data_IF_194983168653
#
_entry.id   IF_194983168653
#
_cell.length_a   1.000
_cell.length_b   1.000
_cell.length_c   1.000
_cell.angle_alpha   90.00
_cell.angle_beta   90.00
_cell.angle_gamma   90.00
#
_symmetry.space_group_name_H-M   'P 1'
#
loop_
_entity.id
_entity.type
_entity.pdbx_description
1 polymer ?
#
# COMPACT_ATOMS: atom_id res chain seq x y z
N UNK A 1 -30.41 9.77 -5.03
CA UNK A 1 -29.09 10.38 -4.16
C UNK A 1 -28.60 9.13 -3.34
N UNK A 2 -29.08 8.04 -3.18
CA UNK A 2 -27.97 6.87 -1.81
C UNK A 2 -27.81 6.33 -2.77
N UNK A 3 -27.91 6.11 -4.49
CA UNK A 3 -27.05 4.79 -4.77
C UNK A 3 -25.54 4.13 -5.51
N UNK A 4 -25.20 5.69 -5.44
CA UNK A 4 -23.70 5.27 -6.20
C UNK A 4 -22.90 4.86 -5.44
N UNK A 5 -22.40 5.67 -4.13
CA UNK A 5 -21.82 4.78 -3.40
C UNK A 5 -21.88 3.75 -2.88
N UNK A 6 -23.71 3.29 -2.74
CA UNK A 6 -23.91 1.90 -2.54
C UNK A 6 -23.45 0.77 -3.73
N UNK A 7 -23.72 1.12 -4.76
CA UNK A 7 -23.13 0.07 -6.25
C UNK A 7 -21.78 -0.22 -6.21
N UNK A 8 -21.21 1.16 -6.30
CA UNK A 8 -19.11 0.60 -5.88
C UNK A 8 -19.15 -0.16 -4.18
N UNK A 9 -19.55 -0.03 -3.73
CA UNK A 9 -19.89 -1.22 -2.44
C UNK A 9 -20.17 -2.47 -2.56
N UNK A 10 -21.13 -2.74 -3.04
CA UNK A 10 -22.01 -3.69 -3.85
C UNK A 10 -21.05 -4.42 -4.68
N UNK A 11 -20.25 -3.61 -5.82
CA UNK A 11 -19.67 -4.07 -7.06
C UNK A 11 -18.07 -4.57 -6.08
N UNK A 12 -17.95 -3.35 -5.41
CA UNK A 12 -16.56 -4.42 -4.54
C UNK A 12 -16.42 -5.24 -3.78
N UNK A 13 -17.75 -5.28 -3.17
CA UNK A 13 -17.81 -6.67 -2.69
C UNK A 13 -17.79 -7.88 -2.89
N UNK A 14 -18.76 -7.82 -3.85
CA UNK A 14 -18.65 -8.70 -5.07
C UNK A 14 -17.65 -9.49 -5.85
N UNK A 15 -16.91 -8.38 -6.00
CA UNK A 15 -15.94 -8.97 -6.82
C UNK A 15 -14.97 -9.64 -5.29
N UNK A 16 -14.21 -8.83 -4.31
CA UNK A 16 -13.90 -9.56 -3.56
C UNK A 16 -14.23 -10.84 -2.95
N UNK A 17 -15.46 -11.48 -2.71
CA UNK A 17 -16.23 -12.69 -2.62
C UNK A 17 -15.73 -13.70 -3.05
N UNK A 18 -16.23 -13.27 -4.72
CA UNK A 18 -15.54 -14.07 -6.51
C UNK A 18 -14.38 -14.40 -6.19
N UNK A 19 -12.92 -13.63 -5.86
CA UNK A 19 -12.18 -13.79 -6.02
C UNK A 19 -11.73 -14.40 -4.61
N UNK A 20 -11.92 -14.81 -3.48
CA UNK A 20 -11.58 -15.71 -2.41
C UNK A 20 -12.35 -17.20 -2.63
N UNK A 21 -13.41 -16.91 -3.47
CA UNK A 21 -14.14 -18.37 -3.79
C UNK A 21 -13.19 -19.00 -4.92
N UNK A 22 -12.62 -18.18 -5.64
CA UNK A 22 -11.73 -18.63 -6.67
C UNK A 22 -10.53 -18.90 -6.01
N UNK A 23 -10.15 -19.06 -5.33
CA UNK A 23 -8.48 -19.41 -4.44
C UNK A 23 -9.34 -20.57 -3.36
N UNK A 24 -10.47 -20.79 -3.46
CA UNK A 24 -10.79 -22.06 -3.01
C UNK A 24 -11.46 -23.09 -3.18
N UNK A 25 -11.18 -23.32 -5.19
CA UNK A 25 -11.98 -24.35 -5.70
C UNK A 25 -11.10 -25.32 -6.06
N UNK A 26 -11.08 -26.66 -5.63
CA UNK A 26 -10.45 -27.73 -6.45
C UNK A 26 -10.81 -27.99 -7.70
N UNK A 27 -10.38 -28.67 -8.60
CA UNK A 27 -10.48 -28.82 -9.99
C UNK A 27 -11.51 -30.08 -10.06
N UNK A 28 -11.71 -29.60 -11.31
CA UNK A 28 -13.01 -31.10 -11.80
C UNK A 28 -14.58 -30.91 -12.04
N UNK A 29 -15.28 -29.93 -12.74
CA UNK A 29 -16.52 -30.61 -13.06
C UNK A 29 -17.73 -31.17 -12.28
N UNK A 30 -18.87 -30.97 -13.16
CA UNK A 30 -20.13 -30.30 -12.63
C UNK A 30 -21.19 -31.32 -12.30
N UNK A 31 -21.91 -31.60 -11.56
CA UNK A 31 -23.09 -32.61 -11.04
C UNK A 31 -24.46 -31.32 -10.48
N UNK A 32 -25.25 -30.78 -10.80
CA UNK A 32 -26.58 -29.82 -10.34
C UNK A 32 -27.14 -31.12 -9.60
N UNK A 33 -27.43 -30.77 -8.10
CA UNK A 33 -28.84 -31.17 -7.44
C UNK A 33 -29.03 -29.65 -6.35
N UNK A 34 -30.71 -30.10 -6.13
CA UNK A 34 -31.47 -28.86 -6.39
C UNK A 34 -31.35 -28.17 -5.09
N UNK A 35 -32.45 -27.25 -4.35
CA UNK A 35 -33.02 -26.74 -3.40
C UNK A 35 -33.41 -26.76 -2.26
N UNK A 36 -32.85 -26.94 -1.22
CA UNK A 36 -33.57 -26.23 -0.11
C UNK A 36 -33.21 -26.59 1.60
N UNK A 37 -32.89 -25.86 2.63
CA UNK A 37 -32.91 -26.22 3.68
C UNK A 37 -31.53 -25.59 4.56
N UNK A 38 -31.07 -24.09 4.63
CA UNK A 38 -30.24 -24.00 5.68
C UNK A 38 -31.14 -24.16 6.98
N UNK A 39 -30.03 -25.35 8.09
CA UNK A 39 -30.19 -25.26 9.04
C UNK A 39 -29.96 -24.04 10.15
N UNK A 40 -30.71 -23.65 10.99
CA UNK A 40 -30.18 -22.53 12.04
C UNK A 40 -29.20 -22.44 12.38
N UNK A 41 -28.47 -21.00 12.76
CA UNK A 41 -27.37 -21.13 14.17
C UNK A 41 -27.05 -21.45 15.27
N UNK A 42 -26.53 -22.88 15.55
CA UNK A 42 -26.83 -23.23 16.89
C UNK A 42 -26.11 -22.30 17.82
N UNK A 43 -26.51 -22.26 18.50
CA UNK A 43 -26.28 -21.33 20.13
C UNK A 43 -24.82 -21.96 20.58
N UNK A 44 -23.90 -21.39 20.94
CA UNK A 44 -22.41 -21.29 21.66
C UNK A 44 -23.08 -22.07 22.76
N UNK A 45 -22.41 -23.18 23.31
CA UNK A 45 -22.70 -23.80 24.86
C UNK A 45 -21.16 -23.60 25.41
N UNK A 46 -20.65 -22.64 26.54
CA UNK A 46 -19.25 -22.42 27.46
C UNK A 46 -19.36 -23.32 28.00
N UNK A 47 -18.41 -24.47 27.69
CA UNK A 47 -17.65 -25.91 28.06
C UNK A 47 -17.41 -26.53 27.78
N UNK A 48 -15.88 -26.34 27.63
CA UNK A 48 -14.74 -27.74 27.36
C UNK A 48 -13.68 -27.13 27.86
N UNK A 49 -13.25 -28.10 28.63
CA UNK A 49 -12.05 -28.29 29.41
C UNK A 49 -11.33 -28.76 28.47
N UNK A 50 -10.16 -28.32 27.99
CA UNK A 50 -8.76 -28.88 27.91
C UNK A 50 -8.11 -29.06 29.07
N UNK A 51 -7.74 -30.58 29.03
CA UNK A 51 -6.41 -30.66 30.37
C UNK A 51 -5.12 -30.82 29.75
N UNK A 52 -4.47 -30.04 30.03
CA UNK A 52 -2.79 -29.99 30.39
C UNK A 52 -2.15 -30.70 31.43
N UNK A 53 -1.86 -31.80 30.17
CA UNK A 53 -0.97 -32.12 31.33
C UNK A 53 0.80 -32.47 30.90
N UNK A 54 1.79 -32.29 31.49
CA UNK A 54 2.64 -32.27 31.01
C UNK A 54 3.09 -30.78 31.00
N UNK A 55 4.15 -29.82 31.42
CA UNK A 55 4.94 -29.60 32.06
C UNK A 55 5.60 -29.61 33.48
N UNK A 56 6.04 -29.95 34.48
CA UNK A 56 6.34 -30.09 35.80
C UNK A 56 7.66 -29.18 36.33
N UNK A 57 7.77 -28.56 36.94
CA UNK A 57 8.94 -27.80 37.95
C UNK A 57 10.14 -27.20 37.16
N UNK A 58 10.61 -25.38 37.82
CA UNK A 58 11.18 -25.61 38.83
C UNK A 58 10.38 -24.19 39.94
N UNK A 59 10.96 -24.62 40.87
CA UNK A 59 10.12 -23.35 41.98
C UNK A 59 11.28 -22.25 42.20
N UNK A 60 10.94 -21.25 42.90
CA UNK A 60 10.83 -20.19 43.79
C UNK A 60 12.50 -20.24 44.35
N UNK A 61 12.47 -19.30 44.57
CA UNK A 61 13.56 -18.51 45.23
C UNK A 61 13.68 -17.42 45.55
N UNK A 62 12.74 -16.86 46.56
CA UNK A 62 12.20 -15.30 47.33
C UNK A 62 13.60 -15.17 48.31
N UNK A 63 14.04 -13.88 48.38
CA UNK A 63 14.71 -12.80 48.94
C UNK A 63 15.41 -13.63 50.24
N UNK A 64 16.58 -13.34 50.68
CA UNK A 64 17.12 -13.14 51.88
C UNK A 64 18.62 -12.36 51.91
N UNK A 65 18.25 -11.31 52.20
CA UNK A 65 19.79 -10.53 52.60
C UNK A 65 20.35 -11.05 53.95
N UNK A 66 21.96 -10.70 53.53
CA UNK A 66 23.13 -10.79 54.67
C UNK A 66 24.19 -9.70 53.94
N UNK A 67 23.89 -8.93 55.03
CA UNK A 67 25.31 -8.45 55.68
C UNK A 67 27.16 -8.87 55.52
N UNK A 68 27.60 -7.68 54.85
CA UNK A 68 28.99 -7.95 54.70
C UNK A 68 29.93 -8.23 56.10
N UNK A 69 30.42 -9.22 56.30
CA UNK A 69 32.20 -8.94 57.24
C UNK A 69 33.54 -9.94 56.80
N UNK A 70 34.29 -9.18 56.66
CA UNK A 70 35.47 -9.70 55.79
C UNK A 70 36.52 -9.74 57.10
N UNK A 71 37.25 -10.97 56.97
CA UNK A 71 38.36 -11.04 57.26
C UNK A 71 39.39 -12.48 57.10
N UNK A 72 40.31 -11.77 56.70
CA UNK A 72 41.71 -12.25 56.80
C UNK A 72 42.70 -13.42 56.45
N UNK A 73 43.10 -13.83 55.06
CA UNK A 73 44.67 -14.26 54.99
C UNK A 73 44.65 -15.52 54.88
N UNK A 74 45.85 -16.04 54.15
CA UNK A 74 46.86 -17.08 54.01
C UNK A 74 46.42 -18.11 53.15
N UNK A 75 46.98 -18.00 51.53
CA UNK A 75 47.76 -18.54 51.39
C UNK A 75 47.75 -19.71 50.76
N UNK A 76 48.34 -20.62 49.39
CA UNK A 76 49.53 -20.72 48.80
C UNK A 76 48.73 -21.80 47.78
N UNK A 77 50.21 -21.54 46.33
CA UNK A 77 50.36 -22.40 45.27
C UNK A 77 49.11 -23.73 44.64
N UNK A 78 48.77 -23.79 43.25
CA UNK A 78 49.75 -23.60 42.32
C UNK A 78 49.30 -24.17 40.92
N UNK A 79 50.20 -23.15 40.03
CA UNK A 79 49.79 -22.97 38.32
C UNK A 79 48.60 -24.31 37.17
N UNK A 80 47.68 -23.42 36.77
CA UNK A 80 48.04 -23.65 35.36
C UNK A 80 46.91 -22.66 34.37
N UNK A 81 47.43 -22.06 32.99
CA UNK A 81 46.85 -22.08 32.20
C UNK A 81 45.69 -20.41 31.38
N UNK A 82 47.37 -19.92 30.74
CA UNK A 82 46.79 -19.30 29.69
C UNK A 82 46.14 -17.33 29.62
N UNK A 83 46.87 -16.46 29.54
CA UNK A 83 46.65 -15.44 29.44
C UNK A 83 45.79 -15.02 28.26
N UNK A 84 44.05 -14.58 28.80
CA UNK A 84 43.62 -13.74 27.41
C UNK A 84 43.31 -12.25 28.84
N UNK A 85 43.86 -11.05 28.10
CA UNK A 85 44.03 -10.16 28.96
C UNK A 85 42.30 -9.79 28.94
N UNK A 86 41.66 -9.79 30.11
CA UNK A 86 40.79 -9.38 30.44
C UNK A 86 40.44 -7.41 30.69
N UNK A 87 40.43 -7.03 29.62
CA UNK A 87 40.21 -5.33 30.03
C UNK A 87 38.92 -5.62 30.85
N UNK A 88 39.15 -4.84 31.75
CA UNK A 88 37.93 -4.62 32.91
C UNK A 88 37.50 -3.12 32.27
N UNK A 89 36.23 -3.05 31.68
CA UNK A 89 35.25 -1.75 31.42
C UNK A 89 35.15 -1.62 32.68
N UNK A 90 34.81 -0.28 33.33
CA UNK A 90 34.22 -0.15 34.44
C UNK A 90 32.24 -0.11 34.24
N UNK A 91 31.81 -0.38 35.47
CA UNK A 91 30.29 -0.55 35.19
C UNK A 91 29.88 0.79 34.70
N UNK A 92 28.82 0.46 33.46
CA UNK A 92 28.43 1.60 33.22
C UNK A 92 26.76 1.48 33.62
N UNK A 93 26.49 2.18 34.38
CA UNK A 93 25.43 2.75 34.84
C UNK A 93 23.80 2.29 33.88
N UNK A 94 23.64 1.04 33.91
CA UNK A 94 22.00 1.05 33.59
C UNK A 94 20.91 1.28 34.10
N UNK A 95 20.57 2.82 34.38
CA UNK A 95 19.34 3.05 35.38
C UNK A 95 18.69 3.74 34.11
N UNK A 96 17.51 3.89 33.90
CA UNK A 96 16.61 4.43 32.69
C UNK A 96 15.57 3.19 31.76
N UNK A 97 16.23 1.95 31.09
CA UNK A 97 15.49 1.25 30.15
C UNK A 97 14.33 0.58 30.69
N UNK A 98 14.53 0.11 31.72
CA UNK A 98 13.49 -0.96 32.30
C UNK A 98 12.21 -0.15 32.19
N UNK A 99 11.95 0.78 32.73
CA UNK A 99 10.44 1.42 33.24
C UNK A 99 9.73 2.40 32.33
N UNK A 100 10.52 2.82 31.14
CA UNK A 100 9.60 3.01 29.77
C UNK A 100 9.08 1.78 29.03
N UNK A 101 9.82 0.81 29.02
CA UNK A 101 9.16 -0.34 28.44
C UNK A 101 7.97 -0.97 28.37
N UNK A 102 8.15 -1.12 29.57
CA UNK A 102 6.89 -1.46 30.27
C UNK A 102 5.45 -0.62 30.22
N UNK A 103 5.91 0.74 30.26
CA UNK A 103 4.75 1.71 30.16
C UNK A 103 4.51 1.81 28.85
N UNK A 104 5.26 1.15 27.92
CA UNK A 104 4.73 1.61 26.67
C UNK A 104 3.75 0.44 26.23
N UNK A 105 4.20 -1.01 26.32
CA UNK A 105 3.74 -2.21 26.59
C UNK A 105 2.15 -1.89 27.09
N UNK A 106 2.07 -1.79 28.30
CA UNK A 106 0.62 -1.28 28.95
C UNK A 106 0.21 -0.06 28.02
N UNK A 107 0.36 0.75 27.61
CA UNK A 107 -0.44 1.81 26.62
C UNK A 107 -1.11 1.38 25.86
N UNK A 108 0.05 0.04 25.11
CA UNK A 108 -0.65 -0.21 23.64
C UNK A 108 -1.57 -1.24 23.61
N UNK A 109 -1.39 -2.32 25.06
CA UNK A 109 -2.80 -3.03 25.28
C UNK A 109 -4.05 -2.40 25.95
N UNK A 110 -3.92 -1.15 26.77
CA UNK A 110 -4.71 -0.20 26.97
C UNK A 110 -5.38 0.17 25.52
N UNK A 111 -4.73 1.04 24.84
CA UNK A 111 -5.10 1.62 23.56
C UNK A 111 -6.06 0.35 22.65
N UNK A 112 -5.53 -0.86 22.46
CA UNK A 112 -6.28 -1.56 21.76
C UNK A 112 -7.51 -2.32 22.86
N UNK A 113 -7.40 -2.29 24.17
CA UNK A 113 -8.51 -2.35 24.57
C UNK A 113 -10.11 -1.26 24.27
N UNK A 114 -9.18 -0.22 24.86
CA UNK A 114 -9.99 1.11 24.40
C UNK A 114 -10.79 1.33 23.29
N UNK A 115 -9.95 0.75 21.65
CA UNK A 115 -10.66 0.78 20.93
C UNK A 115 -11.75 -0.43 20.59
N UNK A 116 -11.24 -1.71 21.06
CA UNK A 116 -12.00 -2.93 22.05
C UNK A 116 -13.78 -2.81 21.88
N UNK A 117 -13.73 -1.76 23.14
CA UNK A 117 -14.83 -1.33 24.31
C UNK A 117 -15.10 0.16 23.71
N UNK A 118 -15.13 0.34 22.48
CA UNK A 118 -15.67 1.89 22.12
C UNK A 118 -15.64 2.98 23.21
N UNK A 119 -14.54 2.97 23.92
CA UNK A 119 -13.88 3.98 25.02
C UNK A 119 -12.81 5.18 23.55
N UNK A 120 -14.02 5.96 23.45
CA UNK A 120 -13.93 7.11 22.24
C UNK A 120 -12.75 7.96 23.50
N UNK A 121 -13.11 8.24 24.39
CA UNK A 121 -12.14 9.42 25.29
C UNK A 121 -10.88 8.73 25.35
N UNK A 122 -10.57 7.73 25.90
CA UNK A 122 -9.74 6.64 25.68
C UNK A 122 -8.75 6.91 24.58
N UNK A 123 -9.07 6.20 24.22
CA UNK A 123 -8.74 6.27 22.34
C UNK A 123 -8.31 7.92 22.05
N UNK A 124 -9.12 8.68 22.28
CA UNK A 124 -8.29 10.47 22.24
C UNK A 124 -7.50 10.71 23.21
N UNK A 125 -7.54 10.43 24.19
CA UNK A 125 -6.21 10.54 24.88
C UNK A 125 -5.16 10.01 24.90
N UNK A 126 -4.69 8.47 24.12
CA UNK A 126 -3.95 7.81 24.04
C UNK A 126 -3.01 8.29 22.53
N UNK A 127 -4.46 8.40 21.34
CA UNK A 127 -3.89 8.45 20.27
C UNK A 127 -2.49 9.30 20.04
N UNK A 128 -2.34 10.62 21.16
CA UNK A 128 -1.26 11.53 20.39
C UNK A 128 -0.10 11.24 21.38
N UNK A 129 0.11 10.38 21.92
CA UNK A 129 1.06 9.56 22.61
C UNK A 129 1.79 8.27 21.98
N UNK A 130 1.15 7.90 20.92
CA UNK A 130 1.46 6.72 20.48
C UNK A 130 2.04 6.86 19.05
N UNK A 131 2.93 5.73 18.64
CA UNK A 131 3.91 5.90 17.17
C UNK A 131 2.30 5.13 16.21
N UNK A 132 2.42 5.66 15.14
CA UNK A 132 2.13 4.63 14.13
C UNK A 132 2.26 3.15 14.53
N UNK A 133 3.41 2.80 14.84
CA UNK A 133 4.13 1.55 15.04
C UNK A 133 3.19 1.04 16.16
N UNK A 134 2.50 1.97 17.26
CA UNK A 134 2.39 1.34 18.44
C UNK A 134 0.76 1.08 18.35
N UNK A 135 -0.23 1.80 17.20
CA UNK A 135 -1.26 1.64 17.15
C UNK A 135 -1.12 0.46 16.01
N UNK A 136 -0.27 0.14 15.40
CA UNK A 136 -0.65 -1.32 14.31
C UNK A 136 -0.36 -2.73 14.95
N UNK A 137 0.18 -2.33 16.30
CA UNK A 137 0.52 -3.48 16.90
C UNK A 137 -0.05 -4.84 16.68
N UNK A 138 0.34 -5.87 16.20
CA UNK A 138 -0.60 -7.21 16.42
C UNK A 138 -0.62 -7.43 17.69
N UNK A 139 -2.21 -8.17 18.18
CA UNK A 139 -2.03 -8.93 19.48
C UNK A 139 -2.42 -10.42 18.67
N UNK A 140 -2.31 -11.36 20.31
CA UNK A 140 -1.99 -12.93 20.09
C UNK A 140 -2.53 -13.28 18.45
N UNK A 141 -3.67 -13.24 18.09
CA UNK A 141 -4.29 -13.44 17.23
C UNK A 141 -4.08 -12.75 15.68
N UNK A 142 -3.21 -11.74 15.86
CA UNK A 142 -2.42 -11.16 14.65
C UNK A 142 -3.71 -9.53 14.50
N UNK A 143 -4.88 -9.54 15.21
CA UNK A 143 -5.69 -8.13 15.39
C UNK A 143 -4.98 -6.92 15.35
N UNK A 144 -4.69 -6.15 15.01
CA UNK A 144 -4.65 -4.53 15.43
C UNK A 144 -6.05 -3.82 15.85
N UNK A 145 -5.83 -2.83 16.35
CA UNK A 145 -7.04 -2.06 16.84
C UNK A 145 -7.54 -1.60 15.98
N UNK A 146 -7.64 -1.88 14.63
CA UNK A 146 -8.42 -1.25 13.46
C UNK A 146 -9.40 -2.39 12.67
N UNK A 147 -8.77 -3.72 13.28
CA UNK A 147 -9.73 -4.74 13.20
C UNK A 147 -10.56 -4.90 14.41
N UNK A 148 -10.29 -4.95 15.33
CA UNK A 148 -11.00 -4.78 16.55
C UNK A 148 -12.30 -3.69 16.56
N UNK A 149 -11.99 -2.47 15.90
CA UNK A 149 -12.62 -1.21 15.73
C UNK A 149 -14.44 -1.84 15.03
N UNK A 150 -13.43 -1.85 13.55
CA UNK A 150 -14.25 -2.57 12.67
C UNK A 150 -15.51 -3.78 13.12
N UNK A 151 -14.24 -4.90 13.72
CA UNK A 151 -15.90 -6.45 13.85
C UNK A 151 -16.18 -5.81 14.94
N UNK A 152 -16.42 -4.80 16.16
CA UNK A 152 -17.07 -4.43 17.20
C UNK A 152 -18.52 -3.23 16.81
N UNK A 153 -17.38 -2.95 15.44
CA UNK A 153 -19.16 -1.43 15.14
C UNK A 153 -18.94 -0.31 15.56
N UNK A 154 -17.40 -0.26 15.47
CA UNK A 154 -17.18 1.46 16.19
C UNK A 154 -16.58 2.02 15.23
N UNK A 155 -17.79 2.68 14.85
CA UNK A 155 -17.50 3.84 13.29
C UNK A 155 -17.00 4.76 13.31
N UNK A 156 -16.78 5.53 14.66
CA UNK A 156 -16.02 6.94 15.23
C UNK A 156 -14.05 6.37 15.35
N UNK A 157 -14.06 5.10 16.42
CA UNK A 157 -12.45 4.92 16.36
C UNK A 157 -11.73 4.62 14.88
N UNK A 158 -12.96 3.88 14.19
CA UNK A 158 -12.43 3.20 13.00
C UNK A 158 -11.97 4.78 11.91
N UNK A 159 -12.89 5.61 12.25
CA UNK A 159 -12.44 6.89 11.40
C UNK A 159 -11.17 7.64 12.15
N UNK A 160 -10.86 7.52 13.37
CA UNK A 160 -10.18 8.31 13.72
C UNK A 160 -8.74 7.40 13.63
N UNK A 161 -8.60 5.97 13.57
CA UNK A 161 -7.59 5.24 13.18
C UNK A 161 -7.13 5.74 11.88
N UNK A 162 -8.11 5.45 10.68
CA UNK A 162 -8.46 5.76 9.64
C UNK A 162 -7.52 7.23 9.35
N UNK A 163 -7.99 7.93 10.11
CA UNK A 163 -7.34 9.54 9.93
C UNK A 163 -5.38 9.83 10.26
N UNK A 164 -4.91 8.72 11.25
CA UNK A 164 -3.95 8.96 11.78
C UNK A 164 -2.97 8.16 11.05
N UNK A 165 -3.79 7.77 9.55
CA UNK A 165 -3.01 6.70 9.01
C UNK A 165 -2.66 5.57 9.06
N UNK A 166 -2.94 4.59 10.00
CA UNK A 166 -2.47 3.32 10.59
C UNK A 166 -2.47 2.27 8.44
N UNK A 167 -2.08 1.34 9.06
CA UNK A 167 -1.79 0.13 7.83
C UNK A 167 -3.36 -0.33 7.53
N UNK A 168 -3.77 -0.05 6.72
CA UNK A 168 -5.39 -1.06 6.16
C UNK A 168 -5.15 -1.81 5.44
N UNK A 169 -4.01 -2.77 5.41
CA UNK A 169 -3.84 -3.71 5.12
C UNK A 169 -2.63 -5.04 5.50
N UNK A 170 -2.67 -4.79 7.00
CA UNK A 170 -2.49 -5.43 7.98
C UNK A 170 -3.63 -7.05 7.68
N UNK A 171 -3.16 -8.34 7.91
CA UNK A 171 -3.83 -9.44 7.89
C UNK A 171 -3.51 -10.15 8.94
N UNK A 172 -5.01 -10.57 9.95
CA UNK A 172 -4.97 -11.49 11.12
C UNK A 172 -3.97 -12.95 10.85
N UNK A 173 -4.05 -13.85 11.84
CA UNK A 173 -4.09 -15.04 11.64
C UNK A 173 -4.91 -15.98 10.53
N UNK A 174 -6.34 -14.87 10.34
CA UNK A 174 -7.29 -15.70 9.89
C UNK A 174 -6.98 -15.55 8.01
N UNK A 175 -6.33 -14.73 7.82
CA UNK A 175 -6.09 -14.33 6.69
C UNK A 175 -7.30 -12.92 6.09
N UNK A 176 -7.77 -12.36 7.52
CA UNK A 176 -8.54 -11.16 7.08
C UNK A 176 -7.95 -9.81 7.40
N UNK A 177 -8.50 -9.37 6.88
CA UNK A 177 -8.53 -7.74 6.86
C UNK A 177 -8.99 -6.82 7.82
N UNK A 178 -8.88 -5.83 8.33
CA UNK A 178 -10.09 -5.05 9.19
C UNK A 178 -11.25 -4.52 8.55
N UNK A 179 -10.70 -4.65 6.84
CA UNK A 179 -12.22 -4.30 6.26
C UNK A 179 -12.65 -5.39 6.02
N UNK A 180 -12.47 -6.81 6.27
CA UNK A 180 -13.48 -8.05 6.32
C UNK A 180 -14.10 -8.40 6.77
N UNK A 181 -13.45 -7.74 8.36
CA UNK A 181 -13.76 -7.77 9.59
C UNK A 181 -15.29 -7.16 9.99
N UNK A 182 -15.49 -5.71 8.93
CA UNK A 182 -16.19 -4.84 9.20
C UNK A 182 -17.70 -5.39 9.27
N UNK A 183 -18.39 -4.82 10.74
CA UNK A 183 -19.45 -4.94 11.27
C UNK A 183 -20.51 -5.07 10.17
N UNK A 184 -20.49 -3.79 9.60
CA UNK A 184 -21.49 -2.89 8.95
C UNK A 184 -21.50 -2.36 7.57
N UNK A 185 -22.11 -1.59 6.62
CA UNK A 185 -21.41 -1.23 4.81
C UNK A 185 -21.15 0.03 5.39
N UNK A 186 -21.42 0.92 6.96
CA UNK A 186 -21.17 2.52 7.21
C UNK A 186 -19.44 2.48 7.42
N UNK A 187 -18.94 0.99 8.26
CA UNK A 187 -17.43 1.21 8.67
C UNK A 187 -16.70 0.47 6.95
N UNK A 188 -17.32 -0.04 6.17
CA UNK A 188 -16.61 -0.67 5.01
C UNK A 188 -16.31 0.80 4.05
N UNK A 189 -17.49 1.73 4.32
CA UNK A 189 -17.02 2.81 3.74
C UNK A 189 -15.98 3.89 3.70
N UNK A 190 -15.55 3.66 4.94
CA UNK A 190 -14.02 4.21 5.65
C UNK A 190 -13.20 3.71 5.08
N UNK A 191 -13.23 2.72 4.55
CA UNK A 191 -12.07 2.01 3.68
C UNK A 191 -11.68 1.77 2.13
N UNK A 192 -13.19 3.06 1.88
CA UNK A 192 -13.14 3.59 0.85
C UNK A 192 -12.09 4.60 1.02
N UNK A 193 -10.98 4.90 -0.09
CA UNK A 193 -10.93 6.55 -0.28
C UNK A 193 -11.60 7.36 -0.98
N UNK A 194 -11.54 8.53 0.07
CA UNK A 194 -12.38 9.63 -0.16
C UNK A 194 -11.48 10.35 -1.54
N UNK A 195 -12.54 10.59 -2.56
CA UNK A 195 -11.96 11.10 -4.10
C UNK A 195 -10.95 12.20 -3.92
N UNK A 196 -10.78 12.73 -2.96
CA UNK A 196 -9.88 13.56 -2.75
C UNK A 196 -8.57 13.46 -3.78
N UNK A 197 -8.23 12.67 -3.90
CA UNK A 197 -7.09 11.84 -4.81
C UNK A 197 -7.22 11.97 -6.33
N UNK A 198 -6.57 12.32 -7.01
CA UNK A 198 -6.66 12.66 -8.54
C UNK A 198 -5.54 11.19 -9.25
N UNK A 199 -5.51 10.17 -8.05
CA UNK A 199 -4.48 9.26 -8.62
C UNK A 199 -5.02 8.14 -9.44
N UNK A 200 -6.23 7.79 -9.88
CA UNK A 200 -7.04 7.34 -10.87
C UNK A 200 -7.74 8.12 -12.03
N UNK A 201 -8.15 9.40 -11.38
CA UNK A 201 -8.58 10.88 -12.10
C UNK A 201 -7.16 11.60 -12.39
N UNK A 202 -6.29 11.47 -13.69
CA UNK A 202 -5.43 12.38 -13.93
C UNK A 202 -6.41 13.90 -14.58
N UNK A 203 -6.32 15.06 -13.46
CA UNK A 203 -6.95 15.93 -13.49
C UNK A 203 -5.72 17.02 -14.10
N UNK A 204 -4.65 16.85 -14.34
CA UNK A 204 -3.39 17.72 -14.29
C UNK A 204 -3.12 18.73 -15.36
N UNK A 205 -4.05 18.27 -16.27
CA UNK A 205 -3.31 19.05 -17.70
C UNK A 205 -2.29 19.19 -18.11
N UNK A 206 -1.24 18.37 -17.04
CA UNK A 206 0.15 18.55 -17.95
C UNK A 206 0.27 16.62 -18.66
N UNK A 207 0.34 16.67 -19.48
CA UNK A 207 0.79 15.24 -20.12
C UNK A 207 1.60 14.66 -19.31
N UNK A 208 0.93 13.02 -18.93
CA UNK A 208 1.49 12.09 -18.12
C UNK A 208 2.26 11.27 -19.10
N UNK A 209 2.50 11.83 -20.25
CA UNK A 209 2.99 10.77 -21.34
C UNK A 209 3.84 11.37 -22.41
N UNK A 210 4.70 11.18 -23.15
CA UNK A 210 5.27 11.48 -24.38
C UNK A 210 4.41 11.04 -25.78
N UNK A 211 4.44 11.68 -26.31
CA UNK A 211 3.53 11.29 -27.68
C UNK A 211 5.03 11.12 -29.01
N UNK A 212 5.01 10.14 -28.97
CA UNK A 212 6.38 9.40 -30.01
C UNK A 212 6.11 10.12 -31.37
N UNK A 213 7.34 11.08 -31.34
CA UNK A 213 8.13 10.75 -32.29
C UNK A 213 9.17 9.84 -32.77
N UNK A 214 9.75 9.05 -33.30
CA UNK A 214 10.64 7.62 -33.72
C UNK A 214 11.40 7.66 -32.35
N UNK A 215 12.21 8.70 -31.93
CA UNK A 215 12.96 8.79 -30.82
C UNK A 215 12.47 8.15 -29.59
N UNK A 216 11.35 8.43 -29.31
CA UNK A 216 10.64 7.76 -28.21
C UNK A 216 10.70 5.94 -27.84
N UNK A 217 9.97 5.86 -28.54
CA UNK A 217 10.69 3.97 -28.64
C UNK A 217 12.21 3.58 -28.67
N UNK A 218 12.71 4.23 -28.74
CA UNK A 218 14.62 4.20 -28.68
C UNK A 218 14.71 4.75 -27.40
N UNK A 219 14.42 5.88 -27.10
CA UNK A 219 14.53 6.43 -25.72
C UNK A 219 14.04 5.77 -24.50
N UNK A 220 12.50 5.10 -25.07
CA UNK A 220 12.39 4.14 -23.52
C UNK A 220 13.19 3.03 -23.62
N UNK A 221 13.89 2.13 -24.45
CA UNK A 221 14.66 1.17 -24.45
C UNK A 221 15.95 0.95 -24.04
N UNK A 222 16.70 2.58 -23.87
CA UNK A 222 17.67 2.92 -23.26
C UNK A 222 17.69 3.22 -21.92
N UNK A 223 16.21 4.28 -21.67
CA UNK A 223 16.26 4.28 -19.77
C UNK A 223 15.93 2.72 -19.56
N UNK A 224 15.50 2.01 -20.33
CA UNK A 224 14.86 1.03 -19.31
C UNK A 224 16.39 -0.05 -19.39
N UNK A 225 17.21 -0.03 -20.27
CA UNK A 225 18.23 -0.40 -20.31
C UNK A 225 19.02 -0.04 -19.17
N UNK A 226 19.20 1.27 -19.11
CA UNK A 226 20.00 1.96 -17.72
C UNK A 226 19.35 1.58 -16.77
N UNK A 227 17.73 1.48 -16.38
CA UNK A 227 17.55 0.83 -15.38
C UNK A 227 18.37 -1.02 -14.97
N UNK A 228 17.66 -1.71 -15.74
CA UNK A 228 18.19 -2.95 -15.51
C UNK A 228 19.61 -3.17 -15.47
N UNK A 229 20.90 -2.64 -15.94
CA UNK A 229 22.10 -2.50 -15.43
C UNK A 229 22.35 -1.94 -13.94
N UNK A 230 21.16 -0.61 -13.33
CA UNK A 230 21.63 -0.43 -11.85
C UNK A 230 20.91 -1.50 -11.10
N UNK A 231 20.15 -2.95 -12.09
CA UNK A 231 19.80 -3.73 -10.94
C UNK A 231 20.58 -4.69 -11.34
N UNK A 232 21.45 -5.15 -12.16
CA UNK A 232 22.64 -6.12 -12.42
C UNK A 232 23.91 -5.92 -11.84
N UNK A 233 24.00 -4.59 -11.47
CA UNK A 233 25.03 -4.80 -10.25
C UNK A 233 24.88 -5.04 -8.97
N UNK A 234 25.08 -6.28 -9.08
CA UNK A 234 25.29 -6.93 -7.45
C UNK A 234 26.38 -6.92 -6.60
N UNK A 235 27.47 -6.49 -6.97
CA UNK A 235 28.63 -5.79 -6.24
C UNK A 235 29.14 -4.93 -5.71
N UNK A 236 28.25 -3.94 -6.26
CA UNK A 236 28.83 -1.93 -6.23
C UNK A 236 28.47 -1.56 -5.11
N UNK A 237 28.35 -0.25 -5.30
CA UNK A 237 27.66 1.29 -4.88
C UNK A 237 25.60 0.87 -4.66
N UNK A 238 25.06 0.23 -5.80
CA UNK A 238 23.92 -0.23 -5.99
C UNK A 238 23.28 -1.19 -5.86
N UNK A 239 24.24 -2.19 -4.92
CA UNK A 239 22.99 -3.41 -4.46
C UNK A 239 22.43 -3.05 -3.96
N UNK A 240 21.12 -3.97 -4.14
CA UNK A 240 19.63 -3.66 -3.04
C UNK A 240 19.77 -2.99 -2.23
N UNK A 241 19.94 -3.78 -1.21
CA UNK A 241 20.93 -3.10 0.27
C UNK A 241 20.91 -1.97 0.24
N UNK A 242 21.64 -1.23 -0.83
CA UNK A 242 22.51 0.55 -0.59
C UNK A 242 21.38 0.66 -1.92
N UNK A 243 20.58 0.30 -2.52
CA UNK A 243 19.44 1.19 -3.07
C UNK A 243 18.40 1.55 -1.57
N UNK A 244 18.34 0.75 -0.93
CA UNK A 244 17.04 1.14 0.28
C UNK A 244 17.20 2.04 1.02
N UNK A 245 18.71 2.02 1.60
CA UNK A 245 19.40 2.71 2.58
C UNK A 245 19.50 4.73 1.52
N UNK A 246 20.09 4.47 -0.06
CA UNK A 246 20.01 5.58 -0.23
C UNK A 246 18.70 6.44 -0.60
N UNK A 247 17.77 5.74 -1.12
CA UNK A 247 16.53 6.12 -1.53
C UNK A 247 15.92 7.04 0.04
N UNK A 248 15.69 6.12 1.39
CA UNK A 248 15.80 6.67 2.26
C UNK A 248 16.37 7.62 2.90
N UNK A 249 17.82 7.83 2.92
CA UNK A 249 18.76 8.78 3.62
C UNK A 249 18.74 9.61 2.08
N UNK A 250 19.01 9.73 1.15
CA UNK A 250 19.14 11.19 0.16
C UNK A 250 17.43 11.30 -0.26
N UNK A 251 16.72 10.80 -0.40
CA UNK A 251 15.69 11.07 -1.40
C UNK A 251 14.63 11.17 0.58
N UNK A 252 14.22 10.39 0.96
CA UNK A 252 13.46 10.88 1.85
C UNK A 252 12.97 11.48 3.24
N UNK A 253 14.26 11.27 4.02
CA UNK A 253 14.95 12.27 5.06
C UNK A 253 15.60 13.25 4.80
N UNK A 254 16.27 13.52 3.27
CA UNK A 254 16.85 14.28 2.94
C UNK A 254 16.46 15.61 1.99
N UNK A 255 15.75 14.55 1.30
CA UNK A 255 15.09 15.52 0.05
C UNK A 255 13.66 15.60 -0.10
N UNK A 256 13.23 14.86 0.72
CA UNK A 256 11.61 15.13 0.53
C UNK A 256 10.94 16.03 2.47
N UNK A 257 11.81 16.97 2.74
CA UNK A 257 11.23 17.61 3.99
C UNK A 257 9.73 18.63 3.91
N UNK A 258 9.28 18.18 4.66
CA UNK A 258 7.76 19.18 5.01
C UNK A 258 6.76 19.09 3.87
N UNK A 259 6.43 17.92 4.14
CA UNK A 259 4.87 17.79 3.28
C UNK A 259 4.11 16.97 4.66
N UNK A 260 2.38 16.75 4.43
CA UNK A 260 1.72 16.46 4.75
C UNK A 260 1.78 15.14 5.10
N UNK A 261 1.51 14.37 5.93
CA UNK A 261 1.86 12.91 5.88
C UNK A 261 3.46 12.23 5.74
N UNK A 262 4.57 13.22 6.08
CA UNK A 262 5.84 12.52 6.08
C UNK A 262 6.27 11.63 6.93
N UNK A 263 5.82 11.79 8.03
CA UNK A 263 6.23 10.51 9.01
C UNK A 263 5.67 9.19 8.42
N UNK A 264 4.65 9.54 7.95
CA UNK A 264 3.99 7.78 7.29
C UNK A 264 4.97 7.46 6.22
N UNK A 265 5.77 8.53 5.18
CA UNK A 265 6.41 8.18 4.64
C UNK A 265 7.80 7.46 5.37
N UNK A 266 8.18 8.27 6.26
CA UNK A 266 9.65 7.74 6.28
C UNK A 266 9.29 6.69 7.15
N UNK A 267 8.28 6.13 7.84
CA UNK A 267 7.81 4.90 8.62
C UNK A 267 7.70 3.63 7.36
N UNK A 268 7.09 4.04 6.00
CA UNK A 268 6.83 2.83 4.97
C UNK A 268 8.58 2.65 4.69
N UNK A 269 9.11 3.77 4.62
CA UNK A 269 10.87 3.03 3.95
C UNK A 269 11.96 2.78 5.11
N UNK A 270 11.37 3.06 6.17
CA UNK A 270 12.40 2.26 7.37
C UNK A 270 11.89 0.59 7.19
N UNK A 271 10.68 0.92 6.78
CA UNK A 271 10.17 -0.85 6.85
C UNK A 271 10.74 -1.75 5.81
N UNK A 272 11.09 -0.99 4.72
CA UNK A 272 11.14 -0.97 3.53
C UNK A 272 12.71 -1.54 3.47
N UNK A 273 13.71 -0.76 4.27
CA UNK A 273 15.24 -0.80 4.18
C UNK A 273 15.25 -2.07 5.26
N UNK A 274 14.64 -2.08 6.61
CA UNK A 274 14.32 -3.08 7.39
C UNK A 274 14.46 -4.91 7.00
N UNK A 275 13.15 -4.71 6.31
CA UNK A 275 12.76 -6.01 5.54
C UNK A 275 13.36 -6.36 3.90
N UNK A 276 13.82 -5.42 3.61
CA UNK A 276 14.60 -5.25 2.22
C UNK A 276 13.19 -5.73 1.43
N UNK A 277 11.79 -5.32 1.33
CA UNK A 277 10.90 -5.39 0.56
C UNK A 277 10.67 -4.32 0.22
N UNK A 278 10.00 -3.94 -1.45
CA UNK A 278 9.77 -3.19 -1.98
C UNK A 278 8.09 -2.51 -2.10
N UNK A 279 7.53 -3.73 -1.16
CA UNK A 279 6.13 -3.49 -1.42
C UNK A 279 5.71 -2.47 -0.56
N UNK A 280 6.85 -2.18 0.68
CA UNK A 280 6.10 -1.01 1.22
C UNK A 280 6.88 0.47 0.54
N UNK A 281 7.43 0.02 -0.87
CA UNK A 281 7.48 1.41 -1.30
C UNK A 281 6.00 1.33 -1.96
N UNK A 282 5.89 0.14 -2.05
CA UNK A 282 3.94 0.91 -2.77
C UNK A 282 2.82 1.09 -1.67
N UNK A 283 3.12 0.52 -0.84
CA UNK A 283 2.49 1.31 0.55
C UNK A 283 2.97 2.60 0.48
N UNK A 284 3.97 3.02 0.64
CA UNK A 284 4.22 4.91 0.52
C UNK A 284 3.67 5.40 -1.03
N UNK A 285 3.93 4.70 -2.20
CA UNK A 285 3.23 5.38 -3.23
C UNK A 285 1.75 5.33 -3.38
N UNK A 286 0.95 4.50 -2.58
CA UNK A 286 -0.54 4.59 -2.28
C UNK A 286 -1.31 5.18 -1.11
N UNK A 287 -0.41 5.98 -0.35
CA UNK A 287 -0.51 6.68 0.82
C UNK A 287 -1.42 7.68 0.74
N UNK A 288 -2.38 8.16 1.41
CA UNK A 288 -3.03 8.83 1.29
C UNK A 288 -2.05 10.22 1.82
N UNK A 289 -1.40 10.92 1.07
CA UNK A 289 -0.13 11.87 0.94
C UNK A 289 0.37 12.07 -0.17
N UNK A 290 1.64 13.56 -0.09
CA UNK A 290 1.55 14.41 -1.32
C UNK A 290 2.55 13.30 -2.08
N UNK A 291 2.98 12.27 -1.43
CA UNK A 291 4.06 11.58 -2.09
C UNK A 291 3.88 11.28 -2.57
N UNK A 292 3.12 10.56 -3.99
CA UNK A 292 2.40 10.44 -5.51
C UNK A 292 2.58 10.81 -6.00
N UNK A 293 2.37 12.52 -5.89
CA UNK A 293 2.34 13.68 -6.81
C UNK A 293 3.64 14.20 -6.90
N UNK A 294 4.34 14.41 -5.61
CA UNK A 294 5.95 14.60 -5.54
C UNK A 294 6.57 13.39 -6.66
N UNK A 295 6.74 12.51 -6.40
CA UNK A 295 7.41 11.60 -7.14
C UNK A 295 7.31 11.38 -8.48
N UNK A 296 5.74 11.11 -8.74
CA UNK A 296 5.99 11.24 -10.42
C UNK A 296 5.74 12.33 -11.36
N UNK A 297 5.77 14.08 -10.91
CA UNK A 297 6.27 14.91 -11.33
C UNK A 297 7.94 15.09 -10.87
N UNK A 298 8.09 14.59 -10.43
CA UNK A 298 9.79 14.71 -10.00
C UNK A 298 10.34 13.28 -11.21
N UNK A 299 9.52 12.40 -11.21
CA UNK A 299 9.94 11.25 -12.31
C UNK A 299 10.00 11.79 -14.19
N UNK A 300 8.27 12.76 -14.52
CA UNK A 300 8.30 13.01 -15.55
C UNK A 300 9.16 14.29 -16.15
N UNK A 301 9.72 15.29 -14.61
CA UNK A 301 10.28 15.94 -15.40
C UNK A 301 11.97 16.17 -15.35
N UNK A 302 12.30 15.16 -15.48
CA UNK A 302 13.74 14.17 -16.12
C UNK A 302 14.55 14.30 -14.84
N UNK A 303 15.62 15.36 -15.08
CA UNK A 303 16.67 15.10 -14.64
C UNK A 303 16.46 16.33 -12.88
N UNK A 304 17.14 16.14 -12.13
CA UNK A 304 17.42 16.49 -10.85
C UNK A 304 18.30 16.45 -9.61
N UNK A 305 18.94 16.75 -8.94
CA UNK A 305 19.28 16.14 -7.37
C UNK A 305 19.06 14.92 -7.00
N UNK A 306 17.77 14.32 -7.20
CA UNK A 306 17.84 12.76 -6.91
C UNK A 306 17.28 12.10 -7.60
N UNK A 307 17.52 12.07 -9.02
CA UNK A 307 17.66 11.39 -10.07
C UNK A 307 17.80 9.96 -10.38
N UNK A 308 19.44 9.47 -9.50
CA UNK A 308 19.48 8.45 -9.11
C UNK A 308 18.65 7.62 -8.19
N UNK A 309 18.56 8.08 -7.24
CA UNK A 309 17.42 8.05 -6.17
C UNK A 309 15.89 6.91 -6.48
N UNK A 310 15.37 8.17 -7.72
CA UNK A 310 14.09 7.82 -7.99
C UNK A 310 14.14 6.77 -9.21
N UNK A 311 15.62 6.70 -9.89
CA UNK A 311 16.06 5.10 -10.56
C UNK A 311 15.76 4.07 -9.92
N UNK A 312 16.69 4.31 -8.56
CA UNK A 312 16.66 3.20 -7.57
C UNK A 312 15.16 2.78 -7.35
N UNK A 313 14.05 3.09 -7.01
CA UNK A 313 12.69 3.20 -6.87
C UNK A 313 12.02 1.92 -8.04
N UNK A 314 12.41 2.83 -9.15
CA UNK A 314 11.60 2.38 -10.32
C UNK A 314 12.07 1.21 -10.45
N UNK A 315 13.85 0.73 -10.47
CA UNK A 315 14.80 -0.47 -10.29
C UNK A 315 14.04 -1.34 -9.66
N UNK A 316 13.82 -0.93 -8.55
CA UNK A 316 13.22 -1.65 -7.22
C UNK A 316 11.72 -2.28 -7.37
N UNK A 317 11.18 -1.53 -8.11
CA UNK A 317 9.65 -1.90 -8.48
C UNK A 317 9.45 -2.90 -9.66
N UNK A 318 10.41 -2.49 -10.96
CA UNK A 318 10.32 -3.42 -12.06
C UNK A 318 11.15 -4.58 -12.07
N UNK A 319 12.34 -4.55 -11.35
CA UNK A 319 12.76 -6.23 -11.25
C UNK A 319 12.77 -7.18 -9.97
N UNK A 320 12.56 -6.21 -8.85
CA UNK A 320 12.85 -7.28 -7.38
C UNK A 320 11.74 -8.43 -6.89
N UNK A 321 12.93 -9.71 -7.11
CA UNK A 321 11.75 -11.11 -6.96
C UNK A 321 10.95 -11.26 -6.39
N UNK A 322 10.38 -10.06 -4.58
CA UNK A 322 9.57 -10.02 -3.58
C UNK A 322 8.50 -9.52 -4.77
N UNK A 323 8.35 -8.76 -5.82
CA UNK A 323 7.35 -8.59 -6.59
C UNK A 323 6.77 -9.45 -7.60
N UNK A 324 7.58 -10.11 -7.80
CA UNK A 324 6.91 -11.56 -8.97
C UNK A 324 5.57 -12.11 -8.82
N UNK A 325 5.22 -12.30 -7.26
CA UNK A 325 3.59 -11.92 -6.88
C UNK A 325 2.25 -11.50 -7.73
N UNK A 326 3.39 -10.45 -7.76
CA UNK A 326 2.35 -9.16 -8.43
C UNK A 326 2.27 -8.92 -9.92
N UNK A 327 3.03 -9.41 -10.30
CA UNK A 327 3.03 -9.00 -11.96
C UNK A 327 1.34 -9.22 -12.45
N UNK A 328 1.54 -8.74 -13.49
CA UNK A 328 0.38 -8.05 -14.23
C UNK A 328 -0.11 -8.49 -15.66
N UNK A 329 -0.89 -9.15 -16.54
CA UNK A 329 -0.98 -9.39 -17.77
C UNK A 329 -2.34 -9.41 -18.07
N UNK A 330 -3.19 -8.28 -18.93
CA UNK A 330 -4.48 -8.24 -19.00
C UNK A 330 -4.78 -6.68 -19.73
N UNK A 331 -5.81 -6.33 -19.54
CA UNK A 331 -6.86 -5.11 -19.63
C UNK A 331 -6.56 -4.69 -18.34
N UNK A 332 -6.44 -2.81 -17.78
CA UNK A 332 -6.30 -2.06 -16.74
C UNK A 332 -7.00 -0.81 -17.65
N UNK A 333 -7.34 -0.36 -16.38
CA UNK A 333 -8.44 1.24 -17.12
C UNK A 333 -8.32 2.03 -16.17
N UNK A 334 -8.30 2.96 -16.99
CA UNK A 334 -7.97 4.89 -16.00
C UNK A 334 -9.14 5.74 -16.97
N UNK A 335 -9.83 6.14 -16.10
CA UNK A 335 -10.53 7.52 -16.35
C UNK A 335 -10.22 8.86 -16.39
N UNK A 336 -9.97 9.45 -17.57
CA UNK A 336 -9.47 10.97 -17.59
C UNK A 336 -10.06 12.26 -18.02
N UNK A 337 -9.70 13.02 -17.40
CA UNK A 337 -10.99 14.94 -17.71
C UNK A 337 -9.77 15.05 -18.68
N UNK A 338 -9.92 15.78 -20.14
CA UNK A 338 -8.67 16.71 -20.64
C UNK A 338 -9.82 17.43 -21.24
N UNK A 339 -8.63 18.13 -21.95
CA UNK A 339 -9.03 19.35 -22.91
C UNK A 339 -9.37 18.65 -24.77
N UNK A 340 -10.24 19.75 -25.06
CA UNK A 340 -9.99 19.39 -26.80
C UNK A 340 -8.70 18.98 -27.21
N UNK A 341 -7.95 19.88 -27.05
CA UNK A 341 -6.35 19.98 -28.01
C UNK A 341 -5.76 18.61 -27.36
N UNK A 342 -5.78 18.36 -25.81
CA UNK A 342 -4.89 16.87 -26.07
C UNK A 342 -5.61 15.43 -26.41
N UNK A 343 -7.20 15.81 -26.74
CA UNK A 343 -7.54 14.67 -27.22
C UNK A 343 -7.46 14.07 -28.74
N UNK A 344 -7.15 15.38 -29.30
CA UNK A 344 -7.12 15.67 -31.00
C UNK A 344 -5.61 14.88 -30.77
N UNK A 345 -4.60 15.26 -30.03
CA UNK A 345 -3.70 14.45 -30.12
C UNK A 345 -3.34 12.82 -30.04
N UNK A 346 -4.40 11.89 -29.45
CA UNK A 346 -4.54 11.08 -29.78
C UNK A 346 -5.10 10.43 -31.08
N UNK A 347 -3.76 10.14 -31.78
CA UNK A 347 -3.90 9.42 -33.14
C UNK A 347 -4.11 7.85 -33.41
N UNK A 348 -4.92 7.08 -34.40
CA UNK A 348 -4.56 5.56 -34.62
C UNK A 348 -3.78 5.74 -35.03
N UNK A 349 -2.60 4.46 -34.41
CA UNK A 349 -1.34 4.13 -34.55
C UNK A 349 -0.31 4.42 -34.22
N UNK A 350 -0.61 5.75 -33.65
CA UNK A 350 0.26 6.57 -32.67
C UNK A 350 1.03 5.89 -31.45
N UNK A 351 2.49 5.70 -31.47
CA UNK A 351 2.70 5.59 -29.84
C UNK A 351 2.67 6.14 -28.76
N UNK A 352 2.74 6.16 -27.79
CA UNK A 352 2.76 6.73 -26.31
C UNK A 352 3.91 5.62 -25.34
N UNK A 353 4.99 6.95 -24.73
CA UNK A 353 5.42 6.43 -23.83
C UNK A 353 4.98 6.89 -22.42
N UNK A 354 5.02 5.99 -21.28
CA UNK A 354 5.10 6.33 -19.85
C UNK A 354 6.09 7.43 -19.40
N UNK A 355 5.78 8.98 -18.39
CA UNK A 355 6.57 8.99 -18.65
C UNK A 355 7.05 8.81 -16.74
N UNK A 356 5.56 8.38 -16.21
CA UNK A 356 5.73 8.42 -14.81
C UNK A 356 5.22 7.14 -14.40
N UNK A 357 5.22 6.36 -13.28
CA UNK A 357 4.05 5.72 -12.70
C UNK A 357 2.51 6.09 -13.30
N UNK A 358 1.92 5.15 -13.80
CA UNK A 358 0.09 5.47 -13.92
C UNK A 358 -0.39 4.42 -13.10
N UNK A 359 -1.35 5.36 -12.16
CA UNK A 359 -2.22 4.17 -11.52
C UNK A 359 -3.71 4.07 -12.44
N UNK A 360 -3.67 2.33 -12.72
CA UNK A 360 -4.89 2.01 -13.51
C UNK A 360 -5.92 1.34 -12.58
N UNK A 361 -7.01 0.79 -12.60
CA UNK A 361 -7.84 -0.06 -12.51
C UNK A 361 -8.00 -1.59 -13.12
N UNK A 362 -7.94 -2.68 -12.25
CA UNK A 362 -8.48 -3.84 -13.29
C UNK A 362 -9.36 -3.81 -13.87
N UNK A 363 -10.19 -3.37 -13.13
CA UNK A 363 -12.18 -3.49 -13.37
C UNK A 363 -12.87 -2.25 -13.99
N UNK A 364 -12.98 -2.28 -15.31
CA UNK A 364 -13.74 -0.90 -15.70
C UNK A 364 -14.63 -0.40 -15.41
N UNK A 365 -15.62 -0.80 -14.28
CA UNK A 365 -16.93 -1.07 -13.88
C UNK A 365 -16.43 0.44 -12.61
N UNK A 366 -15.40 -0.12 -11.11
CA UNK A 366 -14.63 0.68 -10.75
C UNK A 366 -14.06 1.75 -11.58
N UNK A 367 -13.27 1.49 -12.24
CA UNK A 367 -12.92 2.40 -13.01
C UNK A 367 -13.49 3.92 -13.21
N UNK A 368 -14.75 3.53 -13.86
CA UNK A 368 -15.78 4.62 -14.34
C UNK A 368 -16.83 5.26 -13.14
N UNK A 369 -16.63 4.32 -11.61
CA UNK A 369 -17.45 4.64 -10.57
C UNK A 369 -16.45 5.68 -9.57
N UNK A 370 -15.24 5.55 -10.04
CA UNK A 370 -14.16 6.80 -9.24
C UNK A 370 -14.93 7.77 -9.96
N UNK A 371 -14.92 8.08 -11.04
CA UNK A 371 -16.11 9.58 -11.58
C UNK A 371 -16.52 9.85 -10.64
N UNK A 372 -17.71 9.06 -10.34
CA UNK A 372 -19.34 9.60 -9.37
C UNK A 372 -18.79 9.70 -8.00
N UNK A 373 -17.68 8.98 -7.67
CA UNK A 373 -17.04 9.59 -6.22
C UNK A 373 -16.81 10.96 -6.45
N UNK A 374 -15.97 11.24 -7.01
CA UNK A 374 -15.42 12.97 -6.83
C UNK A 374 -16.90 13.74 -7.21
N UNK A 375 -17.85 13.29 -8.25
CA UNK A 375 -19.18 14.11 -8.15
C UNK A 375 -19.87 14.44 -6.73
N UNK A 376 -20.02 13.37 -6.02
CA UNK A 376 -20.80 12.84 -4.69
C UNK A 376 -20.07 13.69 -3.61
N UNK A 377 -18.89 13.64 -3.54
CA UNK A 377 -18.16 14.80 -2.82
C UNK A 377 -18.30 16.53 -2.96
N UNK A 378 -18.79 16.53 -3.95
CA UNK A 378 -18.74 18.05 -4.65
C UNK A 378 -20.07 18.51 -4.43
N UNK A 379 -21.21 17.41 -4.07
CA UNK A 379 -22.06 18.15 -4.15
C UNK A 379 -22.80 18.68 -3.09
N UNK A 380 -22.26 19.85 -3.05
CA UNK A 380 -23.42 21.26 -2.20
C UNK A 380 -22.70 22.46 -3.51
N UNK A 381 -22.36 21.78 -4.44
CA UNK A 381 -21.69 22.88 -5.09
C UNK A 381 -21.54 22.37 -6.64
N UNK A 382 -22.26 22.74 -7.75
CA UNK A 382 -21.93 22.62 -9.10
C UNK A 382 -20.49 22.10 -9.33
N UNK A 383 -20.40 20.81 -10.44
CA UNK A 383 -19.07 20.64 -10.40
C UNK A 383 -18.30 21.76 -10.99
N UNK A 384 -17.14 22.02 -10.29
CA UNK A 384 -16.34 22.75 -10.75
C UNK A 384 -15.74 22.56 -11.96
N UNK A 385 -15.92 23.27 -12.86
CA UNK A 385 -15.40 23.43 -14.05
C UNK A 385 -14.01 23.68 -14.18
N UNK A 386 -13.34 22.51 -14.23
CA UNK A 386 -11.84 22.38 -14.38
C UNK A 386 -11.07 22.94 -15.57
N UNK A 387 -10.17 23.78 -15.22
CA UNK A 387 -9.07 24.40 -15.67
C UNK A 387 -8.22 23.75 -15.58
N UNK A 388 -7.03 23.95 -16.83
CA UNK A 388 -5.83 23.94 -16.59
C UNK A 388 -5.20 25.44 -16.01
N UNK A 389 -3.86 25.57 -15.97
CA UNK A 389 -3.02 26.60 -15.28
C UNK A 389 -3.29 27.79 -15.93
N UNK A 390 -3.74 27.48 -17.40
CA UNK A 390 -3.78 28.56 -18.16
C UNK A 390 -5.28 28.89 -18.51
N UNK A 391 -5.80 28.83 -17.61
CA UNK A 391 -7.30 28.84 -17.09
C UNK A 391 -8.30 27.83 -18.76
N UNK A 392 -7.71 26.79 -19.69
CA UNK A 392 -8.38 26.37 -20.34
C UNK A 392 -9.43 25.01 -19.85
N UNK A 393 -10.55 25.10 -20.08
CA UNK A 393 -11.68 24.07 -19.91
C UNK A 393 -11.24 22.63 -20.00
N UNK A 394 -11.21 21.80 -19.23
CA UNK A 394 -10.77 20.87 -19.57
C UNK A 394 -12.55 19.62 -19.41
N UNK A 395 -13.58 19.14 -20.15
CA UNK A 395 -14.69 19.10 -19.96
C UNK A 395 -14.81 17.22 -21.10
N UNK A 396 -13.65 16.89 -21.43
CA UNK A 396 -14.12 15.47 -22.25
C UNK A 396 -13.25 14.23 -21.32
N UNK A 397 -13.94 13.43 -20.95
CA UNK A 397 -13.90 12.03 -20.44
C UNK A 397 -13.28 10.97 -21.34
N UNK A 398 -11.92 10.31 -21.09
CA UNK A 398 -11.77 9.67 -21.68
C UNK A 398 -11.74 8.44 -20.79
N UNK A 399 -12.05 7.29 -21.54
CA UNK A 399 -11.73 5.61 -20.98
C UNK A 399 -10.22 5.54 -21.90
N UNK A 400 -8.97 5.52 -20.72
CA UNK A 400 -7.75 4.49 -20.99
C UNK A 400 -8.33 3.38 -20.63
N UNK A 401 -8.12 2.32 -22.36
CA UNK A 401 -8.27 0.68 -21.78
C UNK A 401 -6.01 0.17 -22.11
N UNK A 402 -5.59 0.04 -21.42
CA UNK A 402 -4.27 -0.50 -21.43
C UNK A 402 -3.94 -1.84 -21.74
N UNK A 403 -4.27 -2.24 -23.11
CA UNK A 403 -3.32 -4.21 -22.83
C UNK A 403 -2.51 -4.09 -22.30
N UNK A 404 -2.18 -4.92 -21.47
CA UNK A 404 -0.55 -5.15 -21.02
C UNK A 404 -0.36 -6.36 -20.94
N UNK A 405 0.51 -6.99 -22.02
CA UNK A 405 1.04 -7.91 -22.13
C UNK A 405 2.23 -9.10 -21.49
N UNK A 406 3.34 -7.81 -21.19
CA UNK A 406 4.61 -8.16 -20.21
C UNK A 406 4.18 -8.13 -18.76
N UNK A 407 4.61 -9.71 -17.81
CA UNK A 407 4.38 -9.36 -16.44
C UNK A 407 5.05 -8.44 -15.78
N UNK A 408 5.82 -7.74 -15.83
CA UNK A 408 6.24 -6.50 -15.22
C UNK A 408 6.07 -5.35 -15.76
N UNK A 409 5.46 -4.83 -16.93
CA UNK A 409 5.17 -4.04 -17.22
C UNK A 409 4.18 -3.03 -16.36
N UNK A 410 3.12 -3.68 -15.88
CA UNK A 410 2.51 -3.62 -14.49
C UNK A 410 2.17 -4.60 -13.42
N UNK A 411 2.09 -3.88 -12.33
CA UNK A 411 1.77 -4.91 -11.25
C UNK A 411 0.28 -4.62 -10.65
N UNK A 412 -0.65 -5.57 -10.39
CA UNK A 412 -0.96 -5.87 -9.60
C UNK A 412 -1.31 -5.48 -7.85
N UNK A 413 -1.44 -4.16 -7.64
CA UNK A 413 -1.07 -4.45 -6.07
C UNK A 413 -1.80 -3.55 -5.00
N UNK A 414 -3.00 -4.56 -5.73
CA UNK A 414 -4.39 -4.17 -4.57
C UNK A 414 -4.22 -4.96 -3.24
N UNK A 415 -3.55 -5.76 -3.19
CA UNK A 415 -3.22 -6.75 -1.60
C UNK A 415 -1.48 -5.66 -1.22
N UNK A 416 -1.29 -4.94 -2.20
CA UNK A 416 0.21 -4.59 -1.30
C UNK A 416 0.04 -2.75 -1.16
N UNK A 417 -1.29 -2.33 -1.75
CA UNK A 417 -1.50 -1.07 -1.53
C UNK A 417 -2.31 -0.36 -0.04
N UNK A 418 -2.68 0.85 0.38
CA UNK A 418 -3.58 1.24 1.29
C UNK A 418 -4.64 1.02 0.89
N UNK A 419 -5.12 0.72 -0.12
CA UNK A 419 -6.75 0.22 -0.57
C UNK A 419 -6.69 -0.66 -1.24
N UNK A 420 -6.63 -1.79 -0.49
CA UNK A 420 -6.97 -2.87 -1.26
C UNK A 420 -8.38 -3.18 -2.04
N UNK A 421 -9.38 -2.31 -1.80
CA UNK A 421 -10.61 -2.16 -2.61
C UNK A 421 -10.68 -1.86 -3.99
N UNK A 422 -9.60 -1.29 -4.16
CA UNK A 422 -10.07 -0.55 -5.54
C UNK A 422 -9.21 -0.94 -6.86
N UNK A 423 -8.29 -2.13 -6.95
CA UNK A 423 -8.16 -3.02 -7.71
C UNK A 423 -7.13 -2.74 -8.57
N UNK A 424 -6.16 -1.84 -7.89
CA UNK A 424 -4.98 -0.67 -8.45
C UNK A 424 -3.63 -1.68 -9.20
N UNK A 425 -3.80 -1.24 -10.59
CA UNK A 425 -2.77 -2.20 -11.75
C UNK A 425 -2.11 -0.56 -11.63
N UNK A 426 -0.67 -0.88 -11.48
CA UNK A 426 0.41 0.05 -11.52
C UNK A 426 0.75 -0.03 -12.60
N UNK A 427 0.82 0.86 -14.08
CA UNK A 427 2.02 0.82 -14.93
C UNK A 427 2.77 1.48 -14.75
N UNK A 428 4.46 0.64 -15.27
CA UNK A 428 5.63 1.36 -14.88
C UNK A 428 6.12 2.16 -15.48
N UNK A 429 6.85 3.47 -15.21
CA UNK A 429 7.31 4.32 -15.95
C UNK A 429 7.82 3.93 -17.34
N UNK A 430 8.36 4.60 -18.51
CA UNK A 430 8.80 4.08 -19.61
C UNK A 430 8.28 2.76 -20.51
N UNK A 431 7.06 2.56 -20.02
CA UNK A 431 6.16 1.33 -20.88
C UNK A 431 5.61 1.94 -21.95
N UNK A 432 5.50 1.24 -23.03
CA UNK A 432 5.20 2.20 -24.57
C UNK A 432 4.18 0.99 -24.91
N UNK A 433 3.00 1.99 -25.41
CA UNK A 433 1.64 2.10 -25.80
C UNK A 433 1.61 2.14 -27.57
N UNK A 434 0.40 1.44 -28.44
CA UNK A 434 0.20 1.79 -29.37
C UNK A 434 -1.35 2.14 -29.70
N UNK A 435 -1.53 2.79 -29.94
CA UNK A 435 -3.38 3.41 -29.91
C UNK A 435 -3.56 2.24 -31.22
N UNK A 436 -5.10 1.06 -30.44
CA UNK A 436 -5.62 0.75 -31.77
C UNK A 436 -6.79 0.65 -32.31
N UNK A 437 -7.49 1.52 -31.15
CA UNK A 437 -9.10 1.92 -31.50
C UNK A 437 -9.05 3.10 -30.71
N UNK A 438 -9.80 4.01 -31.23
CA UNK A 438 -10.49 5.06 -30.66
C UNK A 438 -12.49 4.99 -30.70
N UNK A 439 -13.28 5.05 -29.88
CA UNK A 439 -14.33 4.92 -30.08
C UNK A 439 -15.18 5.95 -28.74
N UNK A 440 -16.06 6.29 -29.85
CA UNK A 440 -17.02 7.54 -28.78
C UNK A 440 -17.89 6.40 -28.19
N UNK A 441 -18.31 6.89 -26.78
CA UNK A 441 -19.47 6.23 -25.92
C UNK A 441 -19.66 6.90 -25.18
N UNK A 442 -21.58 6.66 -24.42
CA UNK A 442 -21.86 7.60 -23.54
C UNK A 442 -22.36 6.34 -22.66
N UNK A 443 -21.38 6.22 -21.52
CA UNK A 443 -20.98 5.59 -19.95
C UNK A 443 -22.55 5.68 -19.49
N UNK A 444 -23.27 4.57 -18.73
CA UNK A 444 -24.28 4.98 -17.49
C UNK A 444 -23.81 6.05 -16.48
N UNK A 445 -22.62 6.04 -16.48
CA UNK A 445 -21.86 6.78 -15.14
C UNK A 445 -21.56 7.62 -15.46
N UNK A 446 -21.77 8.51 -16.49
CA UNK A 446 -21.18 9.48 -17.17
C UNK A 446 -22.43 10.41 -16.73
N UNK A 447 -22.11 12.24 -16.57
CA UNK A 447 -23.38 12.93 -16.58
C UNK A 447 -24.16 12.80 -18.03
N UNK A 448 -25.76 13.23 -18.03
CA UNK A 448 -26.48 12.66 -19.24
C UNK A 448 -26.11 13.82 -20.23
N UNK A 449 -25.42 14.49 -20.32
CA UNK A 449 -25.07 15.84 -21.18
C UNK A 449 -23.57 15.47 -21.76
N UNK A 450 -22.97 14.63 -21.10
CA UNK A 450 -21.56 14.20 -21.66
C UNK A 450 -21.43 12.96 -22.56
N UNK A 451 -19.99 13.00 -23.42
CA UNK A 451 -19.79 11.79 -23.71
C UNK A 451 -18.18 11.46 -23.04
N UNK A 452 -18.11 10.33 -23.63
CA UNK A 452 -16.80 9.92 -22.89
C UNK A 452 -16.27 8.98 -24.35
N UNK A 453 -14.89 9.36 -24.58
CA UNK A 453 -14.34 8.40 -25.71
C UNK A 453 -13.33 7.50 -24.97
N UNK A 454 -13.32 6.02 -25.74
CA UNK A 454 -12.45 4.54 -25.54
C UNK A 454 -11.38 5.17 -26.30
N UNK A 455 -10.21 4.91 -25.72
CA UNK A 455 -8.78 5.18 -26.20
C UNK A 455 -8.62 3.52 -25.63
N UNK A 456 -7.99 1.96 -27.13
CA UNK A 456 -7.23 1.37 -26.62
C UNK A 456 -6.10 1.33 -26.83
N UNK A 457 -5.13 1.16 -25.78
CA UNK A 457 -3.61 1.20 -25.58
C UNK A 457 -3.40 -0.17 -25.87
N UNK A 458 -2.72 -0.45 -26.85
CA UNK A 458 -2.18 -2.15 -26.52
C UNK A 458 0.11 -2.19 -26.33
N UNK A 459 0.14 -2.69 -25.20
CA UNK A 459 1.70 -2.62 -25.00
C UNK A 459 2.64 -3.16 -26.43
N UNK A 460 3.40 -2.51 -27.20
CA UNK A 460 3.94 -2.84 -27.83
C UNK A 460 5.87 -2.64 -27.85
N UNK A 461 5.90 -2.83 -26.62
CA UNK A 461 7.57 -2.90 -26.51
C UNK A 461 8.37 -3.81 -26.96
N UNK A 462 9.25 -4.16 -27.54
CA UNK A 462 9.77 -5.21 -28.01
C UNK A 462 11.04 -5.63 -26.67
N UNK A 463 11.28 -5.11 -25.69
CA UNK A 463 12.40 -5.74 -25.27
C UNK A 463 11.82 -6.59 -24.39
N UNK A 464 10.68 -6.59 -24.13
CA UNK A 464 9.95 -7.67 -23.34
C UNK A 464 9.40 -8.85 -23.91
N UNK A 465 9.82 -8.82 -25.14
CA UNK A 465 9.35 -10.19 -25.98
C UNK A 465 10.20 -11.29 -25.57
N UNK A 466 11.59 -10.88 -25.24
CA UNK A 466 13.16 -11.88 -25.43
C UNK A 466 13.91 -12.06 -24.27
N UNK A 467 13.35 -11.19 -23.13
CA UNK A 467 14.31 -11.87 -22.06
C UNK A 467 13.01 -13.44 -21.01
N UNK A 468 13.60 -14.28 -21.39
CA UNK A 468 13.41 -15.72 -21.23
C UNK A 468 14.29 -16.21 -19.79
#
# INVERSE_FOLDING_TARGET
MGNIIDTLMSYVFNRRQNANAASHSPTDHPEELPPNQLPPPNPINPTAKLSISSISTISTLKSRAVTRRSADVTSELDLTTISIERRIIPPVEIDIISSSVTTIEHRCSDFYIACRTNDIDKVKELLPRLTLSDIDRLEPNGSTALHSASYHGHEEIVELLLKVGVDRAIHNIFGCLPFDEAKNDKIKRLFLRIPNTDRFLSNTGSIEWDLITDDALETAAEIRHDIQSIYNNTSGLTSIDKMFEKIYKNYITDGLINFDGNEKIIRFFRKAIKEQDPKWIIKAYTAETEFYKILNKEIAGGASRFQNERRYIITLLIHHPKLDELTYVGHSYRVLQITQDDLNKYERNSCLMTKSFLSSCIDQKIAELFILRKEHAERGTIMPVRTRVDGTIMKFWVMCIYHIKHPRTALHIENSSQYANEGEILIMPYSVFKIKRINHMKPLSVPIDQKMTQIEFEECDPFLVNTR
#
